data_IF_639579963801
#
_entry.id   IF_639579963801
#
_cell.length_a   1.000
_cell.length_b   1.000
_cell.length_c   1.000
_cell.angle_alpha   90.00
_cell.angle_beta   90.00
_cell.angle_gamma   90.00
#
_symmetry.space_group_name_H-M   'P 1'
#
loop_
_entity.id
_entity.type
_entity.pdbx_description
1 polymer ?
#
# COMPACT_ATOMS: atom_id res chain seq x y z
N UNK A 1 -5.99 -6.62 17.92
CA UNK A 1 -6.24 -5.10 17.43
C UNK A 1 -7.52 -4.96 18.48
N UNK A 2 -7.46 -3.89 19.53
CA UNK A 2 -9.07 -3.63 19.98
C UNK A 2 -9.72 -3.28 19.01
N UNK A 3 -11.68 -3.78 19.21
CA UNK A 3 -11.95 -3.89 17.79
C UNK A 3 -12.94 -2.01 17.75
N UNK A 4 -12.68 -1.69 18.55
CA UNK A 4 -12.85 -0.05 18.21
C UNK A 4 -11.92 1.22 17.24
N UNK A 5 -10.39 0.36 17.08
CA UNK A 5 -9.40 1.13 16.82
C UNK A 5 -9.70 0.40 15.28
N UNK A 6 -9.98 -0.84 15.22
CA UNK A 6 -10.35 -1.40 13.50
C UNK A 6 -11.31 -0.67 13.04
N UNK A 7 -12.32 -0.36 13.87
CA UNK A 7 -13.49 0.45 13.48
C UNK A 7 -13.65 1.42 12.85
N UNK A 8 -12.77 2.52 13.60
CA UNK A 8 -12.24 3.56 13.61
C UNK A 8 -11.26 4.14 11.89
N UNK A 9 -10.51 2.81 11.96
CA UNK A 9 -9.40 2.60 10.85
C UNK A 9 -10.41 2.39 9.29
N UNK A 10 -11.29 1.41 9.38
CA UNK A 10 -12.47 1.02 8.18
C UNK A 10 -13.39 2.28 8.15
N UNK A 11 -12.98 3.24 8.98
CA UNK A 11 -13.77 5.01 8.29
C UNK A 11 -13.16 5.56 7.48
N UNK A 12 -11.67 5.72 7.41
CA UNK A 12 -10.50 6.30 6.71
C UNK A 12 -11.20 6.35 4.40
N UNK A 13 -11.42 7.11 4.50
CA UNK A 13 -11.86 7.11 2.74
C UNK A 13 -10.29 6.37 1.92
N UNK A 14 -10.55 5.54 1.33
CA UNK A 14 -9.54 4.75 0.41
C UNK A 14 -9.64 5.58 -1.04
N UNK A 15 -8.30 6.51 -0.42
CA UNK A 15 -8.35 7.39 -2.34
C UNK A 15 -7.60 6.37 -3.36
N UNK A 16 -8.47 6.00 -4.35
CA UNK A 16 -7.74 5.22 -4.89
C UNK A 16 -6.81 6.44 -6.23
N UNK A 17 -5.71 6.15 -6.28
CA UNK A 17 -4.94 6.95 -7.60
C UNK A 17 -5.37 6.27 -9.04
N UNK A 18 -5.98 7.29 -9.92
CA UNK A 18 -5.77 6.40 -11.08
C UNK A 18 -4.53 5.47 -12.28
N UNK A 19 -3.42 6.41 -11.33
CA UNK A 19 -2.15 6.35 -12.64
C UNK A 19 -1.60 4.97 -11.81
N UNK A 20 -1.99 4.29 -10.77
CA UNK A 20 -1.36 3.09 -10.03
C UNK A 20 -2.54 1.91 -10.46
N UNK A 21 -1.78 0.46 -10.22
CA UNK A 21 -2.44 -0.33 -10.44
C UNK A 21 -1.86 -0.94 -9.13
N UNK A 22 -3.24 -1.24 -8.78
CA UNK A 22 -3.39 -2.12 -6.98
C UNK A 22 -3.40 -3.20 -7.08
N UNK A 23 -2.88 -4.38 -6.27
CA UNK A 23 -2.83 -5.39 -6.47
C UNK A 23 -2.68 -6.11 -5.26
N UNK A 24 -3.73 -6.91 -4.15
CA UNK A 24 -3.52 -7.45 -3.07
C UNK A 24 -3.49 -8.79 -3.50
N UNK A 25 -2.10 -9.02 -2.74
CA UNK A 25 -1.54 -10.77 -2.49
C UNK A 25 -1.39 -11.36 -1.01
N UNK A 26 -0.64 -12.31 -0.97
CA UNK A 26 -0.33 -12.85 0.69
C UNK A 26 0.68 -13.86 -0.10
N UNK A 27 2.05 -13.28 1.12
CA UNK A 27 3.34 -14.01 1.25
C UNK A 27 3.35 -15.18 2.35
N UNK A 28 2.91 -16.31 2.03
CA UNK A 28 2.61 -16.96 3.17
C UNK A 28 1.32 -16.39 3.67
N UNK A 29 0.87 -16.60 4.96
CA UNK A 29 0.06 -15.67 5.95
C UNK A 29 0.42 -13.98 6.02
N UNK A 30 0.93 -13.60 5.48
CA UNK A 30 1.28 -12.18 5.72
C UNK A 30 0.64 -11.81 4.80
N UNK A 31 -0.62 -10.73 4.90
CA UNK A 31 -1.24 -9.90 4.15
C UNK A 31 -0.22 -8.61 3.04
N UNK A 32 -0.57 -8.56 1.96
CA UNK A 32 0.54 -7.59 0.96
C UNK A 32 0.11 -7.07 0.03
N UNK A 33 0.31 -5.72 -0.17
CA UNK A 33 -0.57 -4.91 -1.30
C UNK A 33 1.01 -4.47 -2.34
N UNK A 34 0.58 -4.95 -3.43
CA UNK A 34 1.53 -4.65 -4.47
C UNK A 34 0.86 -2.98 -5.46
N UNK A 35 1.37 -2.14 -5.26
CA UNK A 35 1.19 -0.40 -6.11
C UNK A 35 2.41 -0.58 -7.28
N UNK A 36 2.09 -0.62 -8.37
CA UNK A 36 2.97 -0.84 -9.87
C UNK A 36 2.09 0.46 -10.62
N UNK A 37 2.87 1.66 -10.91
CA UNK A 37 2.64 2.54 -11.86
C UNK A 37 2.08 1.82 -12.85
N UNK A 38 1.19 2.61 -13.65
CA UNK A 38 0.59 1.94 -15.08
C UNK A 38 0.96 2.65 -16.04
N UNK A 39 1.87 3.24 -16.25
CA UNK A 39 3.00 3.65 -17.47
C UNK A 39 4.18 2.89 -17.69
N UNK A 40 3.88 2.51 -18.78
CA UNK A 40 4.70 1.49 -19.71
C UNK A 40 6.44 2.00 -18.78
N UNK A 41 6.92 0.72 -18.92
CA UNK A 41 8.84 1.01 -18.78
C UNK A 41 9.14 0.33 -19.43
N UNK A 42 10.35 1.04 -20.32
CA UNK A 42 11.20 0.21 -21.09
C UNK A 42 12.45 -0.71 -20.33
N UNK A 43 12.19 -0.44 -19.02
CA UNK A 43 13.35 -0.81 -17.95
C UNK A 43 12.65 -1.46 -16.64
N UNK A 44 13.45 -2.46 -16.10
CA UNK A 44 13.07 -3.08 -15.05
C UNK A 44 12.58 -1.56 -13.88
N UNK A 45 11.92 -1.62 -13.03
CA UNK A 45 11.58 -0.41 -12.02
C UNK A 45 11.92 -1.06 -10.75
N UNK A 46 11.92 -0.01 -10.13
CA UNK A 46 13.01 -0.10 -8.79
C UNK A 46 11.99 -0.49 -7.70
N UNK A 47 12.20 -1.49 -6.71
CA UNK A 47 11.50 -1.97 -5.68
C UNK A 47 11.41 -1.28 -4.24
N UNK A 48 10.41 -1.06 -3.86
CA UNK A 48 10.27 -0.12 -2.40
C UNK A 48 8.99 -1.53 -1.77
N UNK A 49 9.93 -1.66 -0.24
CA UNK A 49 9.11 -2.35 0.55
C UNK A 49 8.94 -1.48 1.55
N UNK A 50 7.80 -0.89 1.64
CA UNK A 50 6.73 -0.11 2.81
C UNK A 50 6.24 -1.38 4.24
N UNK A 51 7.00 -0.64 5.19
CA UNK A 51 6.15 -1.36 6.31
C UNK A 51 5.32 -0.05 6.76
N UNK A 52 4.24 -0.61 7.33
CA UNK A 52 3.56 0.84 7.95
C UNK A 52 3.50 1.18 9.56
N UNK A 53 3.10 2.15 9.65
CA UNK A 53 3.56 3.03 10.94
C UNK A 53 2.41 2.34 11.79
N UNK A 54 2.76 3.06 13.29
CA UNK A 54 1.76 2.75 14.34
C UNK A 54 1.80 1.77 15.19
N UNK A 55 3.38 1.68 15.39
CA UNK A 55 4.09 0.87 16.57
C UNK A 55 3.21 -1.01 16.98
N UNK A 56 2.85 -1.55 15.45
CA UNK A 56 2.38 -2.82 16.04
C UNK A 56 0.83 -3.10 16.11
N UNK A 57 0.51 -2.23 16.81
CA UNK A 57 -0.62 -1.81 17.57
C UNK A 57 -1.96 -1.36 16.61
N UNK A 58 -1.28 -0.49 15.74
CA UNK A 58 -2.58 0.35 14.81
C UNK A 58 -1.87 0.42 12.97
N UNK A 59 -2.96 0.82 11.93
CA UNK A 59 -2.26 1.04 10.87
C UNK A 59 -2.87 0.15 10.29
N UNK A 60 -3.55 -0.10 8.89
CA UNK A 60 -3.77 -0.56 7.33
C UNK A 60 -3.14 -0.21 6.34
N UNK A 61 -2.99 -1.51 5.68
CA UNK A 61 -3.06 -1.22 4.32
C UNK A 61 -3.62 -0.57 3.55
N UNK A 62 -4.82 -0.21 4.00
CA UNK A 62 -6.04 0.65 3.07
C UNK A 62 -5.45 2.56 3.75
N UNK A 63 -5.08 2.45 4.97
CA UNK A 63 -4.86 3.82 5.89
C UNK A 63 -3.19 4.05 4.92
N UNK A 64 -2.27 3.36 4.64
CA UNK A 64 -1.41 3.58 3.82
C UNK A 64 -1.63 4.14 2.18
N UNK A 65 -2.66 3.36 1.45
CA UNK A 65 -2.84 3.57 0.35
C UNK A 65 -2.14 4.94 -1.00
N UNK A 66 -2.53 6.06 0.01
CA UNK A 66 -2.98 6.63 -0.72
C UNK A 66 -1.30 7.65 -0.95
N UNK A 67 -0.63 7.19 0.37
CA UNK A 67 0.57 7.72 0.95
C UNK A 67 1.61 6.97 -0.62
N UNK A 68 1.12 5.15 -0.12
CA UNK A 68 2.26 4.59 -1.13
C UNK A 68 1.90 4.71 -2.75
N UNK A 69 0.79 4.71 -3.25
CA UNK A 69 -0.09 5.40 -4.39
C UNK A 69 0.98 6.43 -4.65
N UNK A 70 1.52 7.52 -4.32
CA UNK A 70 1.68 8.91 -4.57
C UNK A 70 3.20 8.30 -4.56
N UNK A 71 3.87 7.99 -3.57
CA UNK A 71 5.16 7.11 -3.54
C UNK A 71 5.73 6.61 -5.16
N UNK A 72 4.84 5.45 -5.44
CA UNK A 72 4.99 4.72 -6.52
C UNK A 72 5.21 5.30 -7.82
N UNK A 73 3.78 6.61 -7.82
CA UNK A 73 3.71 7.40 -8.88
C UNK A 73 5.09 8.32 -9.47
N UNK A 74 5.37 9.09 -8.30
CA UNK A 74 6.72 9.92 -7.94
C UNK A 74 8.00 9.70 -8.22
N UNK A 75 7.52 7.80 -7.81
CA UNK A 75 9.28 7.71 -7.76
C UNK A 75 9.25 6.47 -8.92
N UNK A 76 8.25 6.73 -10.09
CA UNK A 76 8.47 5.42 -11.24
C UNK A 76 8.69 3.81 -10.05
N UNK A 77 8.14 3.50 -9.48
CA UNK A 77 8.99 2.56 -8.52
C UNK A 77 7.78 1.41 -8.16
N UNK A 78 7.84 0.09 -8.55
CA UNK A 78 7.09 -0.80 -7.83
C UNK A 78 6.68 -0.93 -5.94
N UNK A 79 5.73 -0.10 -4.96
CA UNK A 79 5.52 -0.29 -3.56
C UNK A 79 4.79 -1.53 -3.19
N UNK A 80 5.28 -2.48 -2.92
CA UNK A 80 5.08 -3.42 -1.64
C UNK A 80 4.88 -2.66 -0.11
N UNK A 81 3.75 -3.04 0.00
CA UNK A 81 2.96 -2.67 1.70
C UNK A 81 3.06 -3.92 2.08
N UNK A 82 3.21 -4.18 3.37
CA UNK A 82 3.46 -5.29 4.00
C UNK A 82 2.49 -4.52 5.25
N UNK A 83 1.68 -5.90 5.30
CA UNK A 83 0.42 -5.96 6.44
C UNK A 83 0.24 -6.56 7.65
#
# INVERSE_FOLDING_TARGET
MPRFLQFLEGLMPIKKDPNVLVTDMHFGTIPVRLLKPKKASSQPRRGIIFYHGGGALTGSLDHYQSLCSLLASETDSVVLMVG
#
